data_IF_260866438271
#
_entry.id   IF_260866438271
#
_cell.length_a   1.000
_cell.length_b   1.000
_cell.length_c   1.000
_cell.angle_alpha   90.00
_cell.angle_beta   90.00
_cell.angle_gamma   90.00
#
_symmetry.space_group_name_H-M   'P 1'
#
loop_
_entity.id
_entity.type
_entity.pdbx_description
1 polymer ?
#
# COMPACT_ATOMS: atom_id res chain seq x y z
N UNK A 1 -19.63 -3.70 -25.11
CA UNK A 1 -19.60 -2.64 -25.42
C UNK A 1 -19.19 -1.71 -24.56
N UNK A 2 -18.37 -1.30 -24.31
CA UNK A 2 -17.59 -0.84 -22.41
C UNK A 2 -18.74 -0.07 -22.13
N UNK A 3 -19.55 0.72 -22.36
CA UNK A 3 -20.52 1.81 -21.40
C UNK A 3 -21.34 0.67 -20.70
N UNK A 4 -21.72 -0.30 -21.44
CA UNK A 4 -22.62 -1.16 -20.08
C UNK A 4 -21.89 -2.44 -19.42
N UNK A 5 -21.04 -2.68 -19.87
CA UNK A 5 -20.35 -2.89 -18.60
C UNK A 5 -19.71 -1.93 -17.55
N UNK A 6 -19.97 -0.33 -17.70
CA UNK A 6 -19.70 0.14 -16.59
C UNK A 6 -21.21 0.39 -15.43
N UNK A 7 -21.86 0.88 -16.14
CA UNK A 7 -23.25 0.67 -15.87
C UNK A 7 -23.45 -0.48 -15.23
N UNK A 8 -23.39 -1.88 -15.58
CA UNK A 8 -23.65 -3.00 -14.66
C UNK A 8 -22.61 -3.23 -13.87
N UNK A 9 -21.29 -2.37 -13.71
CA UNK A 9 -20.47 -2.25 -12.65
C UNK A 9 -20.87 -1.19 -11.00
N UNK A 10 -21.81 -0.67 -11.80
CA UNK A 10 -22.68 0.40 -10.33
C UNK A 10 -23.54 0.06 -10.22
N UNK A 11 -23.94 0.27 -8.57
CA UNK A 11 -25.34 0.67 -7.99
C UNK A 11 -26.09 1.17 -8.89
N UNK A 12 -27.47 1.05 -9.31
CA UNK A 12 -28.70 1.80 -9.82
C UNK A 12 -28.48 2.57 -9.60
N UNK A 13 -28.89 3.42 -8.30
CA UNK A 13 -28.86 5.10 -7.92
C UNK A 13 -27.42 5.62 -8.48
N UNK A 14 -26.52 5.31 -8.51
CA UNK A 14 -24.90 6.07 -9.35
C UNK A 14 -25.10 5.72 -11.02
N UNK A 15 -25.36 4.72 -11.25
CA UNK A 15 -25.72 4.25 -12.86
C UNK A 15 -26.66 5.21 -13.38
N UNK A 16 -27.43 5.67 -12.68
CA UNK A 16 -28.41 6.50 -13.44
C UNK A 16 -27.98 8.10 -13.96
N UNK A 17 -27.41 8.57 -12.80
CA UNK A 17 -26.87 9.97 -12.52
C UNK A 17 -25.73 9.90 -13.84
N UNK A 18 -25.22 9.20 -14.61
CA UNK A 18 -24.05 9.15 -15.66
C UNK A 18 -24.74 8.29 -16.86
N UNK A 19 -25.86 7.93 -16.90
CA UNK A 19 -26.39 7.16 -17.86
C UNK A 19 -26.79 8.30 -19.52
N UNK A 20 -26.73 9.44 -19.20
CA UNK A 20 -27.12 10.24 -20.33
C UNK A 20 -25.57 10.98 -21.03
N UNK A 21 -24.27 10.66 -20.45
CA UNK A 21 -23.37 10.58 -20.79
C UNK A 21 -22.51 9.34 -21.88
N UNK A 22 -22.39 10.36 -23.42
CA UNK A 22 -22.19 10.14 -24.56
C UNK A 22 -20.89 9.47 -24.50
N UNK A 23 -20.16 9.03 -24.21
CA UNK A 23 -18.84 8.24 -24.09
C UNK A 23 -18.75 7.71 -22.92
N UNK A 24 -18.16 6.21 -22.84
CA UNK A 24 -17.31 5.70 -22.01
C UNK A 24 -16.42 6.12 -21.13
N UNK A 25 -15.38 6.60 -22.12
CA UNK A 25 -14.55 7.82 -21.39
C UNK A 25 -15.29 8.78 -20.39
N UNK A 26 -16.16 9.44 -20.83
CA UNK A 26 -17.01 10.47 -20.04
C UNK A 26 -17.59 9.95 -18.70
N UNK A 27 -18.45 8.92 -19.42
CA UNK A 27 -19.12 7.64 -18.18
C UNK A 27 -17.44 7.46 -16.90
N UNK A 28 -15.97 7.13 -17.60
CA UNK A 28 -15.30 6.46 -16.49
C UNK A 28 -14.68 7.67 -15.94
N UNK A 29 -14.31 8.88 -16.58
CA UNK A 29 -13.85 10.29 -16.19
C UNK A 29 -14.56 10.98 -14.50
N UNK A 30 -15.81 10.93 -14.98
CA UNK A 30 -16.79 11.59 -14.52
C UNK A 30 -17.09 10.81 -12.85
N UNK A 31 -17.26 9.24 -12.95
CA UNK A 31 -17.42 8.83 -11.58
C UNK A 31 -15.71 8.41 -11.00
N UNK A 32 -14.60 8.34 -11.81
CA UNK A 32 -13.04 8.60 -11.51
C UNK A 32 -13.59 9.97 -10.73
N UNK A 33 -14.17 11.33 -11.06
CA UNK A 33 -13.68 12.54 -10.71
C UNK A 33 -14.58 12.20 -9.14
N UNK A 34 -15.81 12.12 -9.22
CA UNK A 34 -16.90 11.73 -8.26
C UNK A 34 -16.29 10.82 -6.51
N UNK A 35 -16.09 9.70 -7.14
CA UNK A 35 -15.81 8.67 -6.45
C UNK A 35 -13.98 8.28 -6.14
N UNK A 36 -13.46 8.65 -6.73
CA UNK A 36 -12.02 8.52 -6.55
C UNK A 36 -11.28 8.78 -5.23
N UNK A 37 -10.95 8.51 -4.57
CA UNK A 37 -10.06 8.53 -3.31
C UNK A 37 -8.38 8.57 -3.67
N UNK A 38 -7.76 9.08 -4.71
CA UNK A 38 -6.53 9.37 -5.65
C UNK A 38 -6.12 10.71 -5.06
N UNK A 39 -5.29 10.57 -4.36
CA UNK A 39 -5.22 11.70 -3.53
C UNK A 39 -5.91 12.46 -2.42
N UNK A 40 -6.69 11.72 -1.51
CA UNK A 40 -7.24 12.35 -0.59
C UNK A 40 -6.35 12.10 0.68
N UNK A 41 -5.90 13.60 1.15
CA UNK A 41 -5.18 13.65 2.45
C UNK A 41 -5.82 12.49 3.58
N UNK A 42 -7.16 12.42 3.51
CA UNK A 42 -7.80 12.01 4.94
C UNK A 42 -7.50 10.43 4.97
N UNK A 43 -7.74 10.07 3.31
CA UNK A 43 -7.60 8.46 3.15
C UNK A 43 -5.81 8.13 3.40
N UNK A 44 -4.78 8.67 3.34
CA UNK A 44 -3.54 8.42 3.50
C UNK A 44 -3.10 9.05 4.99
N UNK A 45 -3.71 9.83 5.59
CA UNK A 45 -3.66 9.50 7.07
C UNK A 45 -4.30 8.74 7.82
N UNK A 46 -5.34 7.91 7.27
CA UNK A 46 -6.20 7.00 8.20
C UNK A 46 -5.07 5.79 8.17
N UNK A 47 -4.47 5.36 6.44
CA UNK A 47 -4.01 4.58 6.48
C UNK A 47 -2.19 4.89 7.40
N UNK A 48 -1.92 5.98 7.17
CA UNK A 48 -0.47 5.99 8.21
C UNK A 48 -1.21 5.51 9.95
N UNK A 49 -2.06 6.06 10.10
CA UNK A 49 -2.51 5.74 11.86
C UNK A 49 -2.68 4.23 11.28
N UNK A 50 -3.51 3.64 10.89
CA UNK A 50 -3.27 1.65 10.74
C UNK A 50 -2.00 1.44 10.55
N UNK A 51 -1.09 2.03 9.75
CA UNK A 51 0.34 1.09 9.91
C UNK A 51 0.88 1.35 10.75
N UNK A 52 0.78 2.84 11.43
CA UNK A 52 1.84 2.91 12.63
C UNK A 52 1.06 1.88 14.06
N UNK A 53 0.07 1.90 14.15
CA UNK A 53 -0.98 1.10 14.99
C UNK A 53 -0.77 -0.44 15.09
N UNK A 54 -0.52 -1.38 13.84
CA UNK A 54 -0.51 -2.77 13.20
C UNK A 54 1.15 -2.95 13.93
N UNK A 55 1.16 -3.76 14.75
CA UNK A 55 1.91 -5.03 15.64
C UNK A 55 1.60 -6.39 15.41
N UNK A 56 3.06 -7.34 14.94
CA UNK A 56 2.51 -8.30 15.28
C UNK A 56 1.40 -9.05 16.26
N UNK A 57 2.00 -8.65 17.30
CA UNK A 57 0.96 -9.59 18.46
C UNK A 57 0.81 -11.19 17.73
N UNK A 58 -0.52 -11.42 17.92
CA UNK A 58 -0.49 -12.96 17.34
C UNK A 58 -0.64 -13.69 16.32
N UNK A 59 -0.61 -12.88 15.63
CA UNK A 59 -0.38 -13.12 14.19
C UNK A 59 1.34 -13.38 13.88
N UNK A 60 0.74 -14.93 13.00
CA UNK A 60 2.47 -15.23 12.22
C UNK A 60 3.07 -14.13 11.42
N UNK A 61 4.33 -13.75 11.41
CA UNK A 61 5.83 -13.45 11.05
C UNK A 61 4.71 -12.63 9.22
N UNK A 62 4.20 -14.23 8.78
CA UNK A 62 3.52 -13.78 7.06
C UNK A 62 2.44 -13.16 7.07
N UNK A 63 1.23 -13.45 8.05
CA UNK A 63 -0.10 -12.72 8.14
C UNK A 63 0.13 -11.18 8.39
N UNK A 64 1.33 -10.62 9.54
CA UNK A 64 1.48 -9.46 9.50
C UNK A 64 2.33 -8.77 8.36
N UNK A 65 3.27 -9.21 8.18
CA UNK A 65 3.68 -9.16 6.45
C UNK A 65 2.78 -8.71 5.27
N UNK A 66 1.56 -9.65 5.51
CA UNK A 66 0.81 -9.35 4.05
C UNK A 66 -0.07 -8.34 4.29
N UNK A 67 -0.74 -7.73 6.12
CA UNK A 67 -1.52 -6.95 6.29
C UNK A 67 -0.59 -5.37 5.98
N UNK A 68 0.70 -5.46 6.34
CA UNK A 68 1.59 -4.39 6.30
C UNK A 68 1.98 -3.95 4.59
N UNK A 69 2.02 -5.01 3.83
CA UNK A 69 2.04 -5.20 2.56
C UNK A 69 0.67 -4.26 1.80
N UNK A 70 -0.49 -5.06 1.99
CA UNK A 70 -2.13 -4.29 1.91
C UNK A 70 -1.90 -2.87 1.72
N UNK A 71 -1.71 -2.34 3.33
CA UNK A 71 -1.83 -0.91 3.98
C UNK A 71 -1.18 -0.17 3.14
N UNK A 72 0.40 -0.49 2.98
CA UNK A 72 1.27 0.04 1.73
C UNK A 72 1.03 0.49 0.44
N UNK A 73 0.51 -0.64 0.11
CA UNK A 73 -0.09 -1.00 -1.56
C UNK A 73 -1.52 0.13 -1.45
N UNK A 74 -2.22 0.12 -0.51
CA UNK A 74 -3.58 1.38 0.09
C UNK A 74 -3.04 2.39 -0.23
N UNK A 75 -2.00 2.84 -0.07
CA UNK A 75 -1.25 4.35 0.68
C UNK A 75 -0.26 4.93 -0.71
N UNK A 76 0.11 3.86 -1.12
CA UNK A 76 0.58 4.14 -2.61
C UNK A 76 -0.63 5.07 -3.81
N UNK A 77 -1.39 3.94 -3.70
CA UNK A 77 -2.63 4.13 -4.63
C UNK A 77 -2.95 5.46 -4.43
N UNK A 78 -3.53 5.95 -2.98
CA UNK A 78 -3.92 7.36 -2.70
C UNK A 78 -3.24 8.24 -3.22
N UNK A 79 -1.42 8.66 -2.50
CA UNK A 79 -0.20 9.07 -2.80
C UNK A 79 -0.34 9.67 -4.33
N UNK A 80 -0.16 8.44 -5.37
CA UNK A 80 -0.15 8.98 -6.83
C UNK A 80 0.76 9.80 -7.00
N UNK A 81 1.74 9.19 -7.03
CA UNK A 81 3.61 9.75 -6.91
C UNK A 81 3.53 9.76 -8.33
N UNK A 82 3.44 11.00 -8.84
CA UNK A 82 3.76 10.99 -10.52
C UNK A 82 5.49 11.43 -10.73
N UNK A 83 6.29 10.32 -11.03
CA UNK A 83 7.59 10.93 -11.55
C UNK A 83 8.45 11.02 -13.04
N UNK A 84 8.58 12.64 -13.19
CA UNK A 84 8.51 12.92 -14.44
C UNK A 84 10.00 12.24 -14.89
N UNK A 85 11.31 11.52 -14.19
CA UNK A 85 12.52 11.29 -14.35
C UNK A 85 12.61 9.57 -13.73
N UNK A 86 13.12 8.60 -14.23
CA UNK A 86 13.42 7.57 -14.10
C UNK A 86 14.62 7.08 -12.94
N UNK A 87 15.45 7.98 -12.59
CA UNK A 87 16.73 8.00 -11.46
C UNK A 87 16.16 8.01 -10.12
N UNK A 88 15.42 9.17 -10.71
CA UNK A 88 14.82 9.79 -9.19
C UNK A 88 13.48 8.61 -8.80
N UNK A 89 12.71 8.44 -9.64
CA UNK A 89 12.02 7.30 -9.39
C UNK A 89 12.57 5.57 -8.80
N UNK A 90 13.77 5.58 -9.35
CA UNK A 90 13.71 4.53 -8.41
C UNK A 90 15.02 4.80 -7.24
N UNK A 91 15.03 6.24 -6.89
CA UNK A 91 15.88 6.67 -5.47
C UNK A 91 14.93 6.39 -4.75
N UNK A 92 13.86 7.71 -4.89
CA UNK A 92 12.26 7.02 -4.10
C UNK A 92 12.12 5.85 -3.86
N UNK A 93 12.28 5.10 -4.70
CA UNK A 93 11.67 3.56 -4.70
C UNK A 93 12.79 3.04 -3.25
N UNK A 94 13.90 3.05 -3.46
CA UNK A 94 14.67 2.72 -2.42
C UNK A 94 14.39 3.54 -1.40
N UNK A 95 14.17 4.71 -1.21
CA UNK A 95 13.82 5.20 0.14
C UNK A 95 12.81 4.87 0.68
N UNK A 96 11.44 4.84 0.56
CA UNK A 96 10.36 4.43 0.52
C UNK A 96 10.13 2.26 1.26
N UNK A 97 11.35 1.48 0.69
CA UNK A 97 11.60 0.09 0.66
C UNK A 97 12.22 0.35 2.05
N UNK A 98 13.37 1.25 2.29
CA UNK A 98 14.12 1.14 3.56
C UNK A 98 12.92 1.59 4.33
N UNK A 99 11.77 2.86 4.68
CA UNK A 99 11.33 3.06 5.52
C UNK A 99 10.01 1.58 6.07
N UNK A 100 9.83 0.84 5.32
CA UNK A 100 8.92 0.27 4.97
C UNK A 100 10.03 -1.42 5.97
N UNK A 101 11.00 -1.40 5.29
CA UNK A 101 11.71 -2.72 6.64
C UNK A 101 11.94 -1.66 7.83
N UNK A 102 11.76 -0.54 7.95
CA UNK A 102 11.85 -0.17 9.46
C UNK A 102 10.07 -0.39 9.92
N UNK A 103 9.49 0.17 9.55
CA UNK A 103 8.49 0.13 9.68
C UNK A 103 7.66 -1.38 10.01
N UNK A 104 8.16 -2.35 9.17
CA UNK A 104 8.29 -3.86 9.83
C UNK A 104 8.52 -4.22 11.14
N UNK A 105 10.14 -3.98 11.20
CA UNK A 105 10.68 -4.43 12.26
C UNK A 105 10.17 -3.58 13.45
N UNK A 106 9.86 -2.61 13.52
CA UNK A 106 8.99 -1.73 14.54
C UNK A 106 7.79 -2.74 14.71
N UNK A 107 7.26 -3.26 14.20
CA UNK A 107 5.85 -3.63 14.80
C UNK A 107 6.52 -5.28 15.26
N UNK A 108 7.38 -5.88 14.88
CA UNK A 108 7.62 -7.63 15.11
C UNK A 108 7.58 -7.20 17.13
N UNK A 109 7.29 -8.88 17.56
CA UNK A 109 7.16 -9.04 18.95
C UNK A 109 8.57 -8.77 19.32
N UNK A 110 8.76 -8.78 20.58
CA UNK A 110 10.16 -8.92 21.21
C UNK A 110 10.68 -10.09 20.87
N UNK A 111 10.54 -11.58 20.82
CA UNK A 111 11.31 -12.38 20.46
C UNK A 111 12.00 -12.29 19.05
N UNK A 112 11.83 -11.73 18.32
CA UNK A 112 12.51 -11.70 17.17
C UNK A 112 13.85 -9.90 17.21
N UNK A 113 13.77 -9.65 18.27
CA UNK A 113 14.66 -8.72 19.07
C UNK A 113 16.22 -8.64 18.66
N UNK A 114 16.65 -10.51 18.72
CA UNK A 114 18.06 -10.48 17.73
C UNK A 114 18.01 -10.42 16.29
N UNK A 115 16.90 -11.16 15.85
CA UNK A 115 17.38 -10.72 14.34
C UNK A 115 16.93 -9.13 13.77
N UNK A 116 16.19 -8.66 14.94
CA UNK A 116 16.35 -7.08 14.40
C UNK A 116 17.40 -6.34 14.68
N UNK A 117 18.32 -6.60 15.50
CA UNK A 117 19.79 -6.14 15.68
C UNK A 117 20.90 -6.53 14.18
N UNK A 118 20.63 -7.78 14.36
CA UNK A 118 21.54 -8.15 13.22
C UNK A 118 21.10 -8.27 11.80
N UNK A 119 19.95 -7.73 11.30
CA UNK A 119 19.23 -6.57 9.98
C UNK A 119 19.67 -5.10 9.91
N UNK A 120 19.70 -4.50 11.51
CA UNK A 120 20.05 -3.13 11.52
C UNK A 120 21.58 -2.68 12.01
N UNK A 121 21.98 -3.73 12.08
CA UNK A 121 23.52 -4.04 12.34
C UNK A 121 24.41 -4.24 10.85
N UNK A 122 23.84 -4.13 9.32
CA UNK A 122 24.27 -4.73 8.51
C UNK A 122 24.82 -3.33 7.80
N UNK A 123 25.95 -3.28 6.90
CA UNK A 123 26.37 -1.96 6.31
C UNK A 123 24.97 -2.22 5.35
N UNK A 124 24.39 -2.42 4.64
CA UNK A 124 23.22 -2.05 3.86
C UNK A 124 22.28 -2.53 3.96
N UNK A 125 21.32 -2.51 4.48
CA UNK A 125 19.70 -3.12 4.71
C UNK A 125 18.87 -3.62 3.74
N UNK A 126 19.01 -5.07 3.91
CA UNK A 126 18.38 -5.89 3.07
C UNK A 126 16.93 -5.54 2.85
N UNK A 127 16.56 -6.28 1.24
CA UNK A 127 15.35 -5.90 1.16
C UNK A 127 14.37 -6.34 1.63
N UNK A 128 13.07 -5.55 1.72
CA UNK A 128 11.95 -5.98 2.70
C UNK A 128 11.57 -7.26 2.48
N UNK A 129 12.19 -8.16 1.60
CA UNK A 129 11.19 -9.55 1.39
C UNK A 129 12.49 -10.63 1.94
N UNK A 130 13.95 -9.80 1.45
CA UNK A 130 14.95 -10.81 2.62
C UNK A 130 14.18 -10.67 4.01
N UNK A 131 14.47 -9.45 4.50
CA UNK A 131 13.89 -8.91 5.49
C UNK A 131 12.87 -10.11 6.42
N UNK A 132 11.65 -10.01 5.53
CA UNK A 132 10.71 -11.26 6.27
C UNK A 132 10.87 -12.77 6.09
N UNK A 133 11.88 -12.70 5.14
CA UNK A 133 12.56 -14.50 4.88
C UNK A 133 13.07 -15.08 6.36
N UNK A 134 14.10 -13.52 6.45
CA UNK A 134 15.20 -13.60 7.89
C UNK A 134 14.25 -13.78 8.93
N UNK A 135 13.00 -12.98 9.46
CA UNK A 135 12.46 -13.14 10.35
C UNK A 135 11.43 -14.58 10.35
N UNK A 136 11.12 -15.05 9.33
CA UNK A 136 10.13 -15.91 9.51
C UNK A 136 11.39 -17.34 9.44
N UNK A 137 12.56 -17.25 9.31
CA UNK A 137 13.18 -18.48 9.59
C UNK A 137 13.54 -18.90 10.75
N UNK A 138 13.51 -17.65 11.80
CA UNK A 138 13.60 -17.63 13.40
C UNK A 138 11.62 -17.80 14.25
N UNK A 139 11.02 -18.39 12.86
CA UNK A 139 9.62 -18.55 13.99
C UNK A 139 9.39 -19.65 13.76
N UNK A 140 10.49 -20.78 12.71
CA UNK A 140 9.88 -21.91 12.90
C UNK A 140 11.08 -22.73 13.55
#
# INVERSE_FOLDING_TARGET
>A
MVMSWLWNSMTPDISDTYMFLSTAKDIWESIRQTYSKVKDAAQVYEVKIKTAALKQGNKSVTEYAILLKNLWQEMDHYRCIEMKCSEDATTLKKFIEKDRVYDFLAGLNVEFDQVRVQILGKQDLPSLNEVISMVRAEEE
#
